data_IF_898681035107
#
_entry.id   IF_898681035107
#
_cell.length_a   1.000
_cell.length_b   1.000
_cell.length_c   1.000
_cell.angle_alpha   90.00
_cell.angle_beta   90.00
_cell.angle_gamma   90.00
#
_symmetry.space_group_name_H-M   'P 1'
#
loop_
_entity.id
_entity.type
_entity.pdbx_description
1 polymer ?
#
# COMPACT_ATOMS: atom_id res chain seq x y z
N UNK A 1 -3.87 15.20 12.69
CA UNK A 1 -3.39 13.87 12.39
C UNK A 1 -2.51 13.35 13.17
N UNK A 2 -1.21 14.61 12.39
CA UNK A 2 0.01 14.02 13.15
C UNK A 2 0.09 14.73 14.99
N UNK A 3 -0.33 15.35 15.63
CA UNK A 3 -0.51 15.31 16.78
C UNK A 3 -1.45 14.16 17.29
N UNK A 4 -1.89 13.67 16.73
CA UNK A 4 -2.99 12.73 17.57
C UNK A 4 -2.20 11.52 17.28
N UNK A 5 -1.61 11.02 16.14
CA UNK A 5 -0.70 9.77 16.34
C UNK A 5 0.84 10.07 17.51
N UNK A 6 1.44 11.51 17.18
CA UNK A 6 2.47 11.55 18.33
C UNK A 6 1.44 11.58 19.58
N UNK A 7 0.71 11.31 20.03
CA UNK A 7 -0.02 11.69 21.40
C UNK A 7 -0.67 10.34 21.92
N UNK A 8 -0.82 9.22 21.04
CA UNK A 8 -0.97 8.24 21.37
C UNK A 8 0.15 7.14 22.28
N UNK A 9 -0.60 6.59 23.39
CA UNK A 9 0.05 5.61 23.57
C UNK A 9 0.31 3.75 23.26
N UNK A 10 1.81 3.79 22.17
CA UNK A 10 1.90 2.63 21.32
C UNK A 10 3.32 2.91 21.63
N UNK A 11 3.95 1.61 20.97
CA UNK A 11 5.45 1.19 20.91
C UNK A 11 5.57 1.90 19.14
N UNK A 12 4.99 1.85 18.52
CA UNK A 12 5.03 1.52 16.99
C UNK A 12 3.73 2.26 16.26
N UNK A 13 4.04 3.15 14.94
CA UNK A 13 3.07 3.42 14.57
C UNK A 13 2.92 2.58 13.34
N UNK A 14 1.78 1.76 12.87
CA UNK A 14 1.70 1.21 11.45
C UNK A 14 0.75 1.97 10.32
N UNK A 15 1.85 2.04 9.06
CA UNK A 15 0.81 2.98 8.05
C UNK A 15 0.52 1.81 7.34
N UNK A 16 -1.03 1.87 7.37
CA UNK A 16 -1.84 0.84 6.75
C UNK A 16 -2.57 1.05 5.12
N UNK A 17 -2.03 1.96 4.67
CA UNK A 17 -2.69 2.98 4.25
C UNK A 17 -1.37 3.00 2.51
N UNK A 18 -2.03 3.21 1.12
CA UNK A 18 -1.05 3.27 0.08
C UNK A 18 -0.58 4.03 0.10
N UNK A 19 -0.69 5.10 0.89
CA UNK A 19 -0.07 6.59 0.57
C UNK A 19 0.92 6.27 1.64
N UNK A 20 2.45 6.78 1.68
CA UNK A 20 3.08 7.01 2.44
C UNK A 20 3.06 8.40 3.15
N UNK A 21 2.59 8.13 4.58
CA UNK A 21 2.31 9.27 5.32
C UNK A 21 3.51 10.04 5.52
N UNK A 22 4.75 9.18 6.22
CA UNK A 22 5.96 9.89 6.20
C UNK A 22 6.44 10.80 5.42
N UNK A 23 5.73 10.90 4.30
CA UNK A 23 6.30 12.32 3.26
C UNK A 23 5.46 13.19 3.60
N UNK A 24 4.11 13.17 4.37
CA UNK A 24 3.60 14.35 4.79
C UNK A 24 3.13 14.76 6.18
N UNK A 25 3.54 14.04 6.96
CA UNK A 25 3.82 13.86 8.85
C UNK A 25 4.78 14.05 9.17
N UNK A 26 5.23 14.08 10.09
CA UNK A 26 6.48 13.92 11.58
C UNK A 26 6.06 13.21 12.39
N UNK A 27 6.31 11.33 12.06
CA UNK A 27 5.98 10.87 13.23
C UNK A 27 6.96 10.72 14.18
N UNK A 28 7.04 10.80 15.24
CA UNK A 28 7.97 10.84 16.51
C UNK A 28 8.16 9.30 16.67
N UNK A 29 7.63 8.16 16.73
CA UNK A 29 7.71 6.59 17.33
C UNK A 29 8.14 6.51 15.96
N UNK A 30 8.40 4.74 15.76
CA UNK A 30 8.85 3.65 15.59
C UNK A 30 8.09 3.72 14.27
N UNK A 31 8.02 3.45 12.58
CA UNK A 31 6.54 3.50 12.06
C UNK A 31 7.22 2.52 11.22
N UNK A 32 6.18 1.60 10.81
CA UNK A 32 6.63 0.79 9.44
C UNK A 32 5.34 0.86 8.61
N UNK A 33 5.54 1.08 7.01
CA UNK A 33 4.62 1.12 6.12
C UNK A 33 4.43 -0.22 5.82
N UNK A 34 3.13 -1.00 5.45
CA UNK A 34 2.86 -1.96 5.13
C UNK A 34 1.91 -1.82 3.74
N UNK A 35 2.67 -2.96 2.61
CA UNK A 35 2.21 -2.77 1.52
C UNK A 35 1.05 -4.53 1.50
N UNK A 36 -0.23 -3.66 0.43
CA UNK A 36 -0.41 -4.87 0.24
C UNK A 36 -0.83 -4.79 -1.49
N UNK A 37 -1.01 -6.29 -1.55
CA UNK A 37 -0.72 -6.14 -3.15
C UNK A 37 -2.16 -7.20 -3.43
N UNK A 38 -2.21 -6.81 -5.06
CA UNK A 38 -3.59 -7.33 -5.72
C UNK A 38 -4.19 -8.60 -5.33
N UNK A 39 -4.32 -9.48 -5.44
CA UNK A 39 -4.32 -10.98 -5.63
C UNK A 39 -5.43 -11.20 -6.72
N UNK A 40 -5.55 -11.02 -7.68
CA UNK A 40 -6.76 -11.97 -8.34
C UNK A 40 -7.19 -13.61 -8.12
N UNK A 41 -8.18 -13.28 -7.99
CA UNK A 41 -8.85 -14.74 -7.93
C UNK A 41 -9.81 -15.46 -8.99
N UNK A 42 -9.00 -16.49 -9.77
CA UNK A 42 -10.38 -16.89 -10.77
C UNK A 42 -9.30 -16.45 -11.97
N UNK A 43 -10.17 -17.04 -13.06
CA UNK A 43 -9.62 -16.81 -14.36
C UNK A 43 -10.98 -16.10 -15.60
N UNK A 44 -10.70 -15.35 -16.93
CA UNK A 44 -8.98 -15.03 -16.80
C UNK A 44 -8.72 -13.96 -16.05
N UNK A 45 -7.36 -13.56 -15.83
CA UNK A 45 -6.96 -12.65 -14.62
C UNK A 45 -7.10 -11.16 -15.90
N UNK A 46 -6.48 -9.88 -15.34
CA UNK A 46 -6.37 -8.60 -16.25
C UNK A 46 -5.09 -9.27 -17.08
N UNK A 47 -4.06 -9.61 -16.53
CA UNK A 47 -3.27 -10.01 -17.00
C UNK A 47 -3.50 -10.57 -18.53
N UNK A 48 -4.20 -11.93 -18.48
CA UNK A 48 -4.73 -12.54 -19.77
C UNK A 48 -5.41 -11.65 -20.95
N UNK A 49 -6.39 -10.84 -20.20
CA UNK A 49 -7.38 -10.05 -20.89
C UNK A 49 -6.10 -8.72 -21.47
N UNK A 50 -5.26 -8.48 -21.24
CA UNK A 50 -4.43 -6.69 -21.72
C UNK A 50 -3.41 -8.15 -22.68
N UNK A 51 -2.82 -9.08 -22.49
CA UNK A 51 -1.99 -9.61 -23.14
C UNK A 51 -2.86 -10.38 -24.45
N UNK A 52 -4.12 -10.67 -23.90
CA UNK A 52 -4.82 -11.38 -25.47
C UNK A 52 -5.14 -9.97 -25.96
N UNK A 53 -4.93 -8.75 -25.76
CA UNK A 53 -5.70 -7.77 -26.68
C UNK A 53 -4.93 -6.58 -27.37
N UNK A 54 -3.56 -6.87 -26.40
CA UNK A 54 -2.12 -5.52 -27.08
C UNK A 54 -1.00 -6.58 -26.39
N UNK A 55 -0.39 -7.83 -26.22
CA UNK A 55 0.44 -8.70 -26.39
C UNK A 55 1.38 -8.58 -27.42
N UNK A 56 2.43 -8.65 -27.54
CA UNK A 56 3.16 -8.96 -28.93
C UNK A 56 2.59 -10.00 -29.43
N UNK A 57 2.35 -10.15 -30.70
CA UNK A 57 2.72 -11.09 -31.40
C UNK A 57 4.38 -11.73 -31.80
N UNK A 58 4.70 -12.68 -31.04
CA UNK A 58 5.69 -13.58 -32.07
C UNK A 58 5.52 -13.77 -33.46
#
# INVERSE_FOLDING_TARGET
LEETINKADVDMVIIGTPIDLSRVVKINKPSQRVRYELQEIGVPTLKDVLMKKFGVKK
#
